data_IF_065643567690
#
_entry.id   IF_065643567690
#
_cell.length_a   1.000
_cell.length_b   1.000
_cell.length_c   1.000
_cell.angle_alpha   90.00
_cell.angle_beta   90.00
_cell.angle_gamma   90.00
#
_symmetry.space_group_name_H-M   'P 1'
#
loop_
_entity.id
_entity.type
_entity.pdbx_description
1 polymer ?
#
# COMPACT_ATOMS: atom_id res chain seq x y z
N UNK A 1 15.05 3.28 -18.39
CA UNK A 1 14.33 3.31 -17.02
C UNK A 1 15.14 3.76 -16.10
N UNK A 2 15.33 5.07 -15.33
CA UNK A 2 16.55 5.00 -14.26
C UNK A 2 16.38 4.92 -12.96
N UNK A 3 17.13 4.76 -12.17
CA UNK A 3 16.73 5.03 -11.10
C UNK A 3 17.98 6.16 -10.38
N UNK A 4 16.75 6.74 -9.49
CA UNK A 4 17.65 8.45 -8.94
C UNK A 4 18.22 8.28 -7.54
N UNK A 5 19.07 9.35 -8.01
CA UNK A 5 19.78 9.38 -6.25
C UNK A 5 19.02 9.95 -5.50
N UNK A 6 18.85 10.07 -4.27
CA UNK A 6 18.36 10.37 -3.06
C UNK A 6 18.09 12.11 -3.08
N UNK A 7 17.14 12.47 -3.60
CA UNK A 7 16.65 13.88 -3.90
C UNK A 7 16.25 14.06 -5.61
N UNK A 8 16.19 13.25 -5.92
CA UNK A 8 15.23 13.48 -7.73
C UNK A 8 14.45 12.23 -7.74
N UNK A 9 13.18 12.83 -9.24
CA UNK A 9 12.22 11.73 -9.69
C UNK A 9 12.40 12.38 -10.76
N UNK A 10 11.14 11.51 -11.74
CA UNK A 10 10.52 11.61 -13.27
C UNK A 10 11.29 10.32 -13.78
N UNK A 11 10.88 10.13 -15.05
CA UNK A 11 11.27 9.22 -15.93
C UNK A 11 13.04 8.96 -16.40
N UNK A 12 13.84 10.10 -16.26
CA UNK A 12 14.32 10.80 -16.53
C UNK A 12 15.25 11.66 -15.01
N UNK A 13 14.98 11.13 -13.88
CA UNK A 13 15.34 12.07 -12.54
C UNK A 13 15.53 13.59 -12.80
N UNK A 14 14.85 13.96 -13.59
CA UNK A 14 14.93 15.60 -14.05
C UNK A 14 14.21 16.35 -13.08
N UNK A 15 13.42 16.03 -12.32
CA UNK A 15 12.60 16.77 -11.06
C UNK A 15 13.60 16.11 -9.95
N UNK A 16 13.92 17.86 -9.48
CA UNK A 16 14.31 17.65 -7.76
C UNK A 16 13.47 17.74 -6.76
N UNK A 17 13.40 17.33 -5.81
CA UNK A 17 12.73 16.98 -4.66
C UNK A 17 13.57 17.19 -3.50
N UNK A 18 12.76 17.63 -2.59
CA UNK A 18 13.25 17.86 -1.26
C UNK A 18 13.15 16.59 -0.26
N UNK A 19 13.97 16.29 0.97
CA UNK A 19 13.91 15.13 1.21
C UNK A 19 11.89 14.86 2.08
N UNK A 20 11.81 15.86 2.10
CA UNK A 20 9.97 16.18 3.24
C UNK A 20 9.02 15.86 1.80
N UNK A 21 9.52 15.52 0.48
CA UNK A 21 8.62 15.60 -0.46
C UNK A 21 9.00 14.62 -1.16
N UNK A 22 10.15 13.69 -1.12
CA UNK A 22 10.78 12.66 -2.03
C UNK A 22 10.29 11.16 -1.18
N UNK A 23 10.20 11.77 -0.20
CA UNK A 23 8.89 11.10 0.97
C UNK A 23 8.11 11.66 0.17
N UNK A 24 7.62 11.10 -1.16
CA UNK A 24 6.01 11.87 -1.34
C UNK A 24 5.20 11.24 -0.16
N UNK A 25 4.46 12.34 0.38
CA UNK A 25 3.54 12.52 1.53
C UNK A 25 2.75 10.87 0.91
N UNK A 26 3.06 9.75 1.31
CA UNK A 26 2.45 8.60 0.67
C UNK A 26 0.86 9.12 1.58
N UNK A 27 -0.04 9.09 0.81
CA UNK A 27 -1.78 9.55 1.66
C UNK A 27 -2.14 8.20 2.58
N UNK A 28 -1.11 7.23 2.73
CA UNK A 28 -1.83 5.89 3.44
C UNK A 28 -2.51 6.21 4.17
N UNK A 29 -3.61 5.65 4.27
CA UNK A 29 -5.15 5.54 5.17
C UNK A 29 -5.24 4.86 6.20
N UNK A 30 -5.70 5.04 6.79
CA UNK A 30 -6.21 3.20 7.67
C UNK A 30 -4.45 2.89 8.93
N UNK A 31 -3.84 3.73 8.66
CA UNK A 31 -1.93 2.80 9.63
C UNK A 31 -1.44 2.34 8.40
N UNK A 32 -1.27 2.57 7.15
CA UNK A 32 -0.65 2.05 5.97
C UNK A 32 0.79 3.02 6.10
N UNK A 33 1.83 1.68 6.01
CA UNK A 33 3.18 2.29 6.30
C UNK A 33 3.68 2.91 4.63
N UNK A 34 4.46 3.97 4.20
CA UNK A 34 4.87 4.14 2.99
C UNK A 34 5.95 3.66 2.69
N UNK A 35 6.28 2.62 1.78
CA UNK A 35 7.28 1.96 1.49
C UNK A 35 8.21 2.76 0.18
N UNK A 36 8.08 3.93 -0.28
CA UNK A 36 8.44 5.27 -0.81
C UNK A 36 8.17 4.85 -2.48
N UNK A 37 8.50 5.58 -3.39
CA UNK A 37 7.78 5.73 -4.59
C UNK A 37 6.36 6.19 -4.90
N UNK A 38 6.10 6.09 -3.99
CA UNK A 38 4.46 6.82 -3.53
C UNK A 38 3.47 5.49 -3.32
N UNK A 39 4.09 4.21 -3.44
CA UNK A 39 3.44 2.29 -2.81
C UNK A 39 3.50 2.79 -1.05
N UNK A 40 2.31 2.42 -1.09
CA UNK A 40 1.43 2.19 0.48
C UNK A 40 1.70 0.50 0.67
N UNK A 41 2.05 0.34 1.67
CA UNK A 41 1.68 -1.15 2.60
C UNK A 41 0.97 -1.05 3.33
N UNK A 42 -0.34 -1.60 3.16
CA UNK A 42 -1.60 -1.54 4.09
C UNK A 42 -1.57 -2.29 4.99
N UNK A 43 -2.04 -2.16 6.41
CA UNK A 43 -2.71 -3.01 7.39
C UNK A 43 -3.37 -3.66 6.79
N UNK A 44 -3.39 -4.76 7.72
CA UNK A 44 -4.56 -5.67 7.72
C UNK A 44 -5.77 -5.45 7.64
N UNK A 45 -6.97 -5.74 6.77
CA UNK A 45 -8.38 -5.47 6.86
C UNK A 45 -8.25 -4.06 5.30
N UNK A 46 -6.87 -3.97 4.76
CA UNK A 46 -6.97 -2.73 4.06
C UNK A 46 -6.31 -2.91 2.93
N UNK A 47 -6.45 -2.40 2.07
CA UNK A 47 -5.66 -2.14 0.56
C UNK A 47 -6.11 -0.99 -0.48
N UNK A 48 -5.90 -1.07 -1.95
CA UNK A 48 -5.69 0.25 -2.57
C UNK A 48 -4.24 0.73 -2.53
N UNK A 49 -4.09 1.80 -3.86
CA UNK A 49 -2.98 2.49 -3.90
C UNK A 49 -2.49 3.49 -2.43
N UNK A 50 -3.70 3.90 -1.48
CA UNK A 50 -3.54 4.51 -0.51
C UNK A 50 -3.85 4.22 0.80
N UNK A 51 -4.11 2.64 0.85
CA UNK A 51 -4.91 2.04 1.86
C UNK A 51 -6.71 2.34 2.27
N UNK A 52 -7.54 2.72 1.31
CA UNK A 52 -8.66 3.34 1.76
C UNK A 52 -9.84 2.51 1.56
N UNK A 53 -9.33 0.86 0.73
CA UNK A 53 -10.33 0.12 0.11
C UNK A 53 -10.28 -1.39 1.22
N UNK A 54 -11.15 -1.57 1.92
CA UNK A 54 -11.64 -2.35 2.51
C UNK A 54 -10.89 -4.24 2.20
N UNK A 55 -10.61 -4.83 2.63
CA UNK A 55 -10.28 -5.95 2.08
C UNK A 55 -11.49 -6.80 0.81
N UNK A 56 -11.05 -7.27 -0.01
CA UNK A 56 -12.27 -8.13 -1.17
C UNK A 56 -12.96 -9.17 -0.18
N UNK A 57 -14.18 -9.69 -0.54
CA UNK A 57 -14.34 -11.20 0.24
C UNK A 57 -13.81 -12.08 -0.35
N UNK A 58 -13.62 -13.03 0.38
CA UNK A 58 -12.12 -13.74 0.54
C UNK A 58 -10.72 -13.61 0.65
N UNK A 59 -10.53 -12.49 0.88
CA UNK A 59 -9.21 -12.25 0.86
C UNK A 59 -9.01 -11.55 2.57
N UNK A 60 -8.28 -11.53 3.16
CA UNK A 60 -7.53 -10.83 4.42
C UNK A 60 -5.88 -10.42 4.74
N UNK A 61 -5.83 -9.92 5.98
CA UNK A 61 -4.61 -9.23 6.53
C UNK A 61 -3.98 -8.17 5.45
N UNK A 62 -2.35 -8.10 5.73
CA UNK A 62 -1.95 -6.72 4.99
C UNK A 62 -1.64 -6.59 3.57
N UNK A 63 -2.31 -5.76 2.94
CA UNK A 63 -3.07 -5.54 1.19
C UNK A 63 -3.76 -6.36 1.43
N UNK A 64 -4.59 -7.34 1.74
CA UNK A 64 -5.14 -8.16 1.37
C UNK A 64 -5.05 -9.73 0.35
N UNK A 65 -3.89 -9.79 1.17
CA UNK A 65 -2.82 -11.01 0.39
C UNK A 65 -3.07 -12.35 0.45
N UNK A 66 -3.55 -12.63 1.71
CA UNK A 66 -3.65 -13.99 2.35
C UNK A 66 -5.57 -14.04 2.34
N UNK A 67 -6.05 -15.82 1.68
CA UNK A 67 -6.96 -16.02 0.91
C UNK A 67 -7.37 -16.75 2.31
N UNK A 68 -8.66 -16.67 2.30
CA UNK A 68 -9.70 -16.87 3.80
C UNK A 68 -9.88 -19.01 3.33
N UNK A 69 -10.05 -19.39 4.55
CA UNK A 69 -10.26 -20.99 4.16
C UNK A 69 -11.35 -20.96 4.67
N UNK A 70 -12.81 -20.19 4.49
CA UNK A 70 -14.08 -20.33 5.07
C UNK A 70 -15.09 -21.19 4.17
N UNK A 71 -15.08 -22.57 4.99
CA UNK A 71 -16.15 -23.76 4.15
C UNK A 71 -17.87 -23.22 4.28
N UNK A 72 -18.74 -23.85 3.88
CA UNK A 72 -20.26 -23.31 3.33
C UNK A 72 -20.50 -21.87 3.42
N UNK A 73 -19.78 -21.21 2.60
CA UNK A 73 -20.38 -19.51 2.52
C UNK A 73 -20.15 -19.02 3.69
N UNK A 74 -19.14 -19.12 4.43
CA UNK A 74 -18.62 -18.91 5.61
C UNK A 74 -17.93 -17.29 5.44
N UNK A 75 -18.40 -15.87 6.24
CA UNK A 75 -17.64 -14.67 5.89
C UNK A 75 -16.02 -14.75 6.78
N UNK A 76 -14.97 -14.65 6.46
CA UNK A 76 -13.87 -14.26 7.06
C UNK A 76 -13.69 -13.01 7.65
N UNK A 77 -13.23 -12.75 8.58
CA UNK A 77 -12.67 -11.41 8.91
C UNK A 77 -11.26 -11.04 8.17
N UNK A 78 -11.85 -9.62 7.68
CA UNK A 78 -10.43 -8.86 6.59
C UNK A 78 -9.41 -8.67 7.53
N UNK A 79 -8.98 -8.80 8.56
CA UNK A 79 -8.08 -8.36 9.74
C UNK A 79 -7.32 -9.79 9.96
N UNK A 80 -8.24 -10.72 10.65
CA UNK A 80 -7.82 -12.05 11.50
C UNK A 80 -7.91 -13.11 10.20
N UNK A 81 -9.03 -13.29 9.38
CA UNK A 81 -8.93 -14.04 8.33
C UNK A 81 -10.27 -14.95 9.05
#
# INVERSE_FOLDING_TARGET
ECTCQEGFTGTFCERTCNKRKCQARCSCQNTGTCKGKGVCACSAGWTGSVCTEPCPEGRFGPNCTEECVCHNAGKCDPVAG
#
